data_IF_868303044222
#
_entry.id   IF_868303044222
#
_cell.length_a   1.000
_cell.length_b   1.000
_cell.length_c   1.000
_cell.angle_alpha   90.00
_cell.angle_beta   90.00
_cell.angle_gamma   90.00
#
_symmetry.space_group_name_H-M   'P 1'
#
loop_
_entity.id
_entity.type
_entity.pdbx_description
1 polymer ?
#
# COMPACT_ATOMS: atom_id res chain seq x y z
N UNK A 1 -9.32 -8.60 7.27
CA UNK A 1 -8.23 -8.06 6.39
C UNK A 1 -7.29 -9.11 6.34
N UNK A 2 -6.81 -9.86 5.55
CA UNK A 2 -5.20 -10.70 5.63
C UNK A 2 -4.25 -9.91 4.48
N UNK A 3 -3.31 -9.72 5.44
CA UNK A 3 -1.93 -9.45 4.84
C UNK A 3 -1.53 -10.86 3.89
N UNK A 4 -1.39 -10.99 2.54
CA UNK A 4 -1.07 -11.67 1.08
C UNK A 4 0.49 -11.75 1.35
N UNK A 5 1.11 -9.99 0.84
CA UNK A 5 2.15 -9.27 0.58
C UNK A 5 2.52 -8.24 0.81
N UNK A 6 3.71 -8.03 0.79
CA UNK A 6 4.14 -6.80 1.37
C UNK A 6 5.46 -6.47 0.69
N UNK A 7 5.48 -5.92 -0.53
CA UNK A 7 6.94 -5.68 -0.60
C UNK A 7 7.20 -3.79 -1.33
N UNK A 8 8.90 -4.11 -1.69
CA UNK A 8 9.26 -2.52 -1.94
C UNK A 8 10.11 -2.80 -2.90
N UNK A 9 10.34 -1.83 -4.19
CA UNK A 9 11.27 -1.55 -5.61
C UNK A 9 11.90 -0.41 -5.04
N UNK A 10 13.44 -0.19 -5.46
CA UNK A 10 13.78 1.21 -5.43
C UNK A 10 13.03 1.29 -7.12
N UNK A 11 13.11 3.03 -7.59
CA UNK A 11 12.87 2.41 -8.81
C UNK A 11 13.85 4.65 -9.53
N UNK A 12 13.92 4.72 -10.70
CA UNK A 12 15.20 5.74 -11.05
C UNK A 12 14.11 6.05 -12.00
N UNK A 13 13.73 7.31 -12.15
CA UNK A 13 13.13 7.69 -13.90
C UNK A 13 14.33 7.82 -14.46
N UNK A 14 13.86 7.09 -15.74
CA UNK A 14 14.51 7.08 -16.96
C UNK A 14 15.16 8.36 -17.80
N UNK A 15 14.62 9.78 -17.10
CA UNK A 15 14.54 10.69 -17.63
C UNK A 15 15.88 11.57 -17.18
N UNK A 16 16.61 12.77 -18.10
CA UNK A 16 17.68 13.47 -17.00
C UNK A 16 17.27 14.52 -15.87
N UNK A 17 17.42 14.58 -14.70
CA UNK A 17 16.32 15.55 -13.78
C UNK A 17 15.22 14.67 -13.32
N UNK A 18 15.27 13.57 -13.63
CA UNK A 18 13.88 12.53 -13.48
C UNK A 18 14.28 12.06 -12.07
N UNK A 19 13.27 12.36 -10.77
CA UNK A 19 13.30 11.61 -9.48
C UNK A 19 13.60 10.27 -9.42
N UNK A 20 13.22 9.78 -8.43
CA UNK A 20 13.87 8.57 -7.93
C UNK A 20 13.37 8.36 -6.34
N UNK A 21 12.49 7.07 -6.06
CA UNK A 21 12.07 6.80 -5.00
C UNK A 21 12.10 5.37 -4.68
N UNK A 22 10.94 4.65 -3.65
CA UNK A 22 10.93 3.52 -3.52
C UNK A 22 9.33 3.53 -3.41
N UNK A 23 8.74 2.35 -4.11
CA UNK A 23 7.42 2.08 -4.44
C UNK A 23 7.32 0.87 -3.76
N UNK A 24 6.15 0.96 -2.98
CA UNK A 24 5.82 -0.17 -1.54
C UNK A 24 4.37 -0.59 -2.20
N UNK A 25 4.15 -2.24 -2.19
CA UNK A 25 3.02 -3.29 -2.53
C UNK A 25 2.66 -3.69 -1.70
N UNK A 26 1.38 -3.76 -1.03
CA UNK A 26 0.45 -4.41 -0.10
C UNK A 26 -0.50 -5.17 -1.02
N UNK A 27 -0.30 -6.45 -0.95
CA UNK A 27 -1.34 -6.93 -1.20
C UNK A 27 -2.11 -7.78 -0.04
N UNK A 28 -3.44 -7.66 0.13
CA UNK A 28 -4.46 -8.00 1.00
C UNK A 28 -5.79 -8.03 0.56
N UNK A 29 -6.04 -9.37 1.14
CA UNK A 29 -7.48 -10.32 1.12
C UNK A 29 -8.77 -9.11 1.75
N UNK A 30 -9.39 -9.00 1.43
CA UNK A 30 -10.97 -8.65 2.13
C UNK A 30 -11.55 -9.29 2.66
N UNK A 31 -12.19 -9.29 3.91
CA UNK A 31 -13.09 -10.05 4.40
C UNK A 31 -14.15 -10.30 3.58
N UNK A 32 -14.73 -11.45 3.60
CA UNK A 32 -15.55 -12.22 3.18
C UNK A 32 -17.06 -11.53 2.91
N UNK A 33 -17.16 -10.16 3.64
CA UNK A 33 -18.77 -9.16 3.06
C UNK A 33 -18.50 -7.78 3.79
N UNK A 34 -18.63 -6.75 3.69
CA UNK A 34 -18.26 -5.39 3.77
C UNK A 34 -17.79 -4.33 3.16
N UNK A 35 -18.11 -3.33 3.43
CA UNK A 35 -17.43 -1.80 3.13
C UNK A 35 -16.12 -1.56 3.40
N UNK A 36 -14.92 -1.53 2.78
CA UNK A 36 -13.52 -1.01 2.83
C UNK A 36 -12.58 0.29 2.37
N UNK A 37 -12.47 0.64 3.54
CA UNK A 37 -12.00 1.98 3.14
C UNK A 37 -10.66 2.50 3.39
N UNK A 38 -9.45 2.48 2.65
CA UNK A 38 -8.20 2.71 3.36
C UNK A 38 -7.56 4.44 3.77
N UNK A 39 -7.52 4.27 4.85
CA UNK A 39 -7.17 5.90 5.42
C UNK A 39 -5.45 6.11 4.94
N UNK A 40 -4.48 5.58 5.64
CA UNK A 40 -3.61 5.48 5.86
C UNK A 40 -2.33 4.42 6.17
N UNK A 41 -0.98 4.94 5.63
CA UNK A 41 -0.37 3.62 5.97
C UNK A 41 0.35 3.92 6.78
N UNK A 42 0.61 4.09 8.10
CA UNK A 42 2.13 4.38 9.03
C UNK A 42 2.97 3.76 9.04
N UNK A 43 4.08 4.48 7.73
CA UNK A 43 5.43 3.85 7.33
C UNK A 43 6.43 4.28 7.54
N UNK A 44 7.78 4.38 8.23
CA UNK A 44 9.17 4.65 8.67
C UNK A 44 8.24 6.28 8.96
N UNK A 45 7.85 6.37 10.31
CA UNK A 45 7.00 7.00 10.97
C UNK A 45 6.78 8.35 10.09
N UNK A 46 5.94 8.24 8.74
CA UNK A 46 5.07 9.01 8.16
C UNK A 46 3.83 8.10 7.89
N UNK A 47 2.38 9.20 7.86
CA UNK A 47 1.26 8.55 7.31
C UNK A 47 1.29 8.67 5.70
N UNK A 48 1.03 7.91 5.36
CA UNK A 48 0.96 8.30 3.82
C UNK A 48 -0.21 7.71 3.42
N UNK A 49 -0.80 8.22 2.19
CA UNK A 49 -2.25 7.95 1.85
C UNK A 49 -2.19 6.66 0.93
N UNK A 50 -2.71 5.10 0.76
CA UNK A 50 -2.11 4.35 0.13
C UNK A 50 -3.09 5.20 -1.35
N UNK A 51 -2.62 4.74 -2.60
CA UNK A 51 -3.23 4.53 -3.90
C UNK A 51 -3.62 2.97 -4.11
N UNK A 52 -5.60 2.77 -4.39
CA UNK A 52 -6.02 1.43 -4.74
C UNK A 52 -5.61 0.99 -6.22
N UNK A 53 -5.48 -0.07 -5.94
CA UNK A 53 -5.27 -0.84 -7.38
C UNK A 53 -6.15 -2.07 -7.28
N UNK A 54 -7.45 -2.10 -7.98
CA UNK A 54 -8.03 -3.63 -8.39
C UNK A 54 -7.56 -4.35 -9.57
N UNK A 55 -7.21 -5.34 -9.83
CA UNK A 55 -6.26 -5.76 -11.40
C UNK A 55 -8.38 -5.81 -12.40
N UNK A 56 -7.85 -4.84 -13.32
CA UNK A 56 -9.04 -4.25 -14.14
C UNK A 56 -9.43 -2.94 -14.16
N UNK A 57 -9.55 -2.59 -12.76
CA UNK A 57 -9.98 -1.47 -12.49
C UNK A 57 -9.14 -0.01 -12.71
N UNK A 58 -9.92 1.03 -12.63
CA UNK A 58 -8.90 2.58 -12.59
C UNK A 58 -8.45 2.27 -11.09
N UNK A 59 -7.17 3.17 -11.06
CA UNK A 59 -6.63 3.53 -9.85
C UNK A 59 -7.42 4.20 -8.95
N UNK A 60 -7.47 4.38 -7.48
CA UNK A 60 -8.28 5.19 -6.59
C UNK A 60 -8.12 5.42 -5.67
N UNK A 61 -8.05 6.66 -4.98
CA UNK A 61 -8.19 6.85 -3.60
C UNK A 61 -9.19 6.55 -2.44
N UNK A 62 -10.50 6.26 -3.09
CA UNK A 62 -11.46 6.20 -2.81
C UNK A 62 -11.99 4.86 -1.84
N UNK A 63 -12.88 5.06 -1.19
CA UNK A 63 -13.49 3.43 -0.51
C UNK A 63 -14.10 2.40 -2.02
N UNK A 64 -13.96 1.44 -1.50
CA UNK A 64 -14.31 0.63 -2.47
C UNK A 64 -15.26 -0.71 -1.85
N UNK A 65 -16.14 -1.12 -2.27
CA UNK A 65 -16.98 -2.49 -2.22
C UNK A 65 -16.08 -3.67 -2.95
N UNK A 66 -15.22 -4.20 -2.39
CA UNK A 66 -14.84 -5.38 -2.69
C UNK A 66 -15.87 -6.76 -2.35
N UNK A 67 -15.53 -7.13 -3.14
CA UNK A 67 -15.98 -9.10 -3.00
C UNK A 67 -15.51 -9.89 -2.76
N UNK A 68 -16.33 -10.82 -1.72
CA UNK A 68 -16.07 -11.68 -1.15
C UNK A 68 -14.69 -12.55 -1.13
N UNK A 69 -13.28 -12.31 -1.08
CA UNK A 69 -12.28 -12.39 -0.72
C UNK A 69 -11.53 -11.87 -2.09
N UNK A 70 -11.96 -10.98 -2.40
CA UNK A 70 -11.20 -9.92 -3.35
C UNK A 70 -9.74 -9.71 -2.98
N UNK A 71 -8.74 -9.68 -3.68
CA UNK A 71 -7.33 -9.31 -3.58
C UNK A 71 -7.35 -8.00 -4.17
N UNK A 72 -6.90 -6.88 -3.34
CA UNK A 72 -6.53 -5.71 -3.18
C UNK A 72 -4.69 -5.34 -3.46
N UNK A 73 -4.48 -4.40 -4.38
CA UNK A 73 -3.28 -3.92 -3.82
C UNK A 73 -2.98 -2.39 -3.65
N UNK A 74 -2.22 -2.19 -2.37
CA UNK A 74 -1.93 -0.56 -2.02
C UNK A 74 -1.00 -0.25 -2.23
N UNK A 75 -0.73 0.98 -3.22
CA UNK A 75 0.64 1.39 -3.75
C UNK A 75 0.77 2.78 -2.80
N UNK A 76 1.91 2.91 -2.45
CA UNK A 76 2.76 4.27 -2.26
C UNK A 76 4.34 4.10 -2.61
N UNK A 77 4.24 5.63 -3.12
CA UNK A 77 5.52 6.02 -3.76
C UNK A 77 6.12 7.34 -2.90
N UNK A 78 7.36 6.98 -2.24
CA UNK A 78 7.92 7.53 -1.48
C UNK A 78 9.37 8.44 -2.35
N UNK A 79 9.98 9.07 -2.36
CA UNK A 79 11.09 9.43 -2.84
C UNK A 79 12.25 9.10 -1.48
N UNK A 80 13.29 8.89 -2.26
CA UNK A 80 14.52 8.13 -2.07
C UNK A 80 15.19 8.64 -0.37
N UNK A 81 14.70 10.39 -0.63
CA UNK A 81 15.09 10.83 0.86
C UNK A 81 14.37 10.87 2.17
N UNK A 82 13.27 10.44 2.20
CA UNK A 82 12.15 10.22 2.96
C UNK A 82 12.58 9.24 4.01
N UNK A 83 12.54 9.32 4.98
CA UNK A 83 12.61 8.14 6.06
C UNK A 83 12.08 6.53 5.54
N UNK A 84 10.83 6.89 5.01
CA UNK A 84 9.80 5.92 4.61
C UNK A 84 10.73 5.07 3.35
N UNK A 85 11.14 5.85 2.64
CA UNK A 85 12.22 4.81 1.50
C UNK A 85 12.66 3.38 2.36
N UNK A 86 13.17 3.60 3.41
CA UNK A 86 14.13 2.53 4.44
C UNK A 86 13.33 1.31 4.89
N UNK A 87 11.51 1.91 5.12
CA UNK A 87 11.01 1.11 6.11
C UNK A 87 10.85 -0.44 5.68
N UNK A 88 10.62 -1.18 6.77
CA UNK A 88 11.04 -2.64 7.40
C UNK A 88 9.44 -2.97 7.28
N UNK A 89 8.41 -2.24 7.94
CA UNK A 89 7.25 -2.56 8.46
C UNK A 89 6.50 -1.31 8.16
N UNK A 90 5.23 -1.38 8.32
CA UNK A 90 3.83 -0.27 7.78
C UNK A 90 2.99 -1.18 9.41
N UNK A 91 1.72 -0.06 8.89
CA UNK A 91 0.68 -0.69 10.23
C UNK A 91 -0.38 0.24 9.02
N UNK A 92 -1.30 -0.59 8.42
CA UNK A 92 -2.26 0.14 6.95
C UNK A 92 -3.69 -0.15 7.95
N UNK A 93 -4.28 1.46 8.00
CA UNK A 93 -5.31 1.77 9.03
C UNK A 93 -6.54 1.71 7.82
N UNK A 94 -7.32 1.04 8.42
CA UNK A 94 -8.58 1.17 7.37
C UNK A 94 -9.95 0.65 7.91
N UNK A 95 -10.96 1.16 6.99
CA UNK A 95 -12.53 1.27 7.97
C UNK A 95 -13.30 -0.24 7.54
N UNK A 96 -13.50 -0.75 8.18
CA UNK A 96 -14.58 -2.14 7.16
C UNK A 96 -15.68 -1.75 7.91
N UNK A 97 -17.09 -1.63 7.55
CA UNK A 97 -18.03 -0.87 7.71
C UNK A 97 -18.25 0.00 8.59
N UNK A 98 -17.74 1.08 7.90
CA UNK A 98 -17.29 2.10 9.01
C UNK A 98 -16.51 2.21 10.26
N UNK A 99 -16.40 1.25 10.70
CA UNK A 99 -15.35 0.61 11.97
C UNK A 99 -14.16 0.83 11.68
N UNK A 100 -13.12 1.71 12.48
CA UNK A 100 -11.66 1.57 12.67
C UNK A 100 -10.61 0.42 12.90
N UNK A 101 -10.14 0.32 11.56
CA UNK A 101 -9.28 -1.20 11.89
C UNK A 101 -7.59 -0.86 11.54
N UNK A 102 -7.17 -1.52 12.07
CA UNK A 102 -5.69 -2.03 11.80
C UNK A 102 -5.25 -2.95 11.47
N UNK A 103 -4.27 -3.25 10.35
CA UNK A 103 -3.75 -4.56 9.96
C UNK A 103 -2.19 -4.22 9.65
N UNK A 104 -1.31 -5.27 10.91
CA UNK A 104 0.11 -5.16 10.59
C UNK A 104 0.51 -5.52 10.03
N UNK A 105 1.57 -4.84 9.33
CA UNK A 105 2.86 -5.27 7.99
C UNK A 105 4.23 -5.64 8.78
N UNK A 106 4.33 -6.58 9.25
CA UNK A 106 5.58 -6.83 10.30
C UNK A 106 7.20 -6.88 9.23
N UNK A 107 6.98 -7.07 7.69
CA UNK A 107 7.82 -7.20 6.79
C UNK A 107 7.29 -6.81 5.43
N UNK A 108 8.61 -5.95 5.25
CA UNK A 108 8.58 -5.84 3.70
C UNK A 108 9.53 -6.25 3.26
N UNK A 109 9.38 -7.12 1.74
CA UNK A 109 10.46 -7.93 1.29
C UNK A 109 10.92 -6.71 -0.20
N UNK A 110 11.85 -6.31 0.21
CA UNK A 110 13.02 -5.79 -0.98
C UNK A 110 12.93 -6.53 -2.36
N UNK A 111 12.53 -6.27 -3.76
CA UNK A 111 12.95 -6.91 -4.79
C UNK A 111 13.27 -6.13 -5.24
N UNK A 112 14.57 -6.80 -6.50
CA UNK A 112 15.28 -5.92 -7.17
C UNK A 112 14.86 -4.77 -7.34
N UNK A 113 15.28 -3.95 -8.07
CA UNK A 113 15.32 -2.61 -8.62
C UNK A 113 15.07 -2.51 -10.14
N UNK A 114 14.24 -1.84 -10.38
CA UNK A 114 13.55 -1.61 -12.13
C UNK A 114 14.79 -0.66 -12.58
#
# INVERSE_FOLDING_TARGET
>A
MELIKATKQDWTAGIQGGGSGTEFTFMVRTPASGTVAFQQIAIGGSDLEPTLVRPGDPVSGTSVTPGTNDTLHLRLSVKREESAASAASAVIHYTLNDEAKELAVPSIEKIPSL
#
